data_IF_809700560263
#
_entry.id   IF_809700560263
#
_cell.length_a   1.000
_cell.length_b   1.000
_cell.length_c   1.000
_cell.angle_alpha   90.00
_cell.angle_beta   90.00
_cell.angle_gamma   90.00
#
_symmetry.space_group_name_H-M   'P 1'
#
loop_
_entity.id
_entity.type
_entity.pdbx_description
1 polymer ?
#
# COMPACT_ATOMS: atom_id res chain seq x y z
N UNK A 1 -5.49 4.22 -6.05
CA UNK A 1 -4.63 3.07 -6.80
C UNK A 1 -3.03 3.47 -6.78
N UNK A 2 -3.11 4.40 -7.52
CA UNK A 2 -1.74 5.04 -7.72
C UNK A 2 -0.92 4.98 -6.59
N UNK A 3 -1.59 5.79 -5.35
CA UNK A 3 -1.03 6.45 -4.38
C UNK A 3 -0.73 5.07 -3.39
N UNK A 4 -1.70 3.90 -3.43
CA UNK A 4 -1.51 3.06 -2.72
C UNK A 4 -0.28 2.17 -3.36
N UNK A 5 0.12 1.93 -4.27
CA UNK A 5 0.95 1.57 -5.06
C UNK A 5 2.42 2.15 -4.55
N UNK A 6 2.37 3.39 -4.80
CA UNK A 6 3.26 4.05 -3.92
C UNK A 6 3.79 4.58 -3.01
N UNK A 7 2.83 4.16 -2.10
CA UNK A 7 3.20 3.79 -0.54
C UNK A 7 3.60 2.73 0.00
N UNK A 8 2.98 1.49 -0.79
CA UNK A 8 3.71 -0.01 -0.96
C UNK A 8 4.94 -0.26 -0.95
N UNK A 9 5.55 0.49 -1.75
CA UNK A 9 6.76 0.48 -2.37
C UNK A 9 7.81 1.28 -1.44
N UNK A 10 7.44 2.10 -0.77
CA UNK A 10 8.19 3.57 0.05
C UNK A 10 8.19 2.35 1.24
N UNK A 11 6.97 1.63 1.93
CA UNK A 11 6.93 0.90 3.00
C UNK A 11 8.34 0.16 3.34
N UNK A 12 7.95 -0.49 1.88
CA UNK A 12 8.65 -2.09 2.16
C UNK A 12 10.14 -1.41 1.23
N UNK A 13 10.60 -0.35 0.63
CA UNK A 13 11.95 0.23 0.78
C UNK A 13 12.74 0.71 2.04
N UNK A 14 12.03 1.32 2.59
CA UNK A 14 12.07 1.37 4.00
C UNK A 14 12.73 0.59 5.03
N UNK A 15 11.80 -0.74 5.22
CA UNK A 15 11.99 -1.77 5.93
C UNK A 15 13.52 -2.55 5.27
N UNK A 16 13.46 -2.68 4.34
CA UNK A 16 14.52 -3.15 3.37
C UNK A 16 16.07 -2.22 3.93
N UNK A 17 16.29 -1.11 3.51
CA UNK A 17 17.15 -0.10 3.68
C UNK A 17 17.85 -0.23 5.16
N UNK A 18 16.19 0.01 6.37
CA UNK A 18 16.85 -0.45 8.43
C UNK A 18 17.23 -1.44 7.98
N UNK A 19 17.09 -2.42 7.58
CA UNK A 19 17.44 -3.67 7.94
C UNK A 19 18.63 -3.69 7.49
N UNK A 20 19.01 -3.47 5.83
CA UNK A 20 20.22 -3.52 5.31
C UNK A 20 21.46 -2.52 6.31
N UNK A 21 21.32 -1.43 6.97
CA UNK A 21 21.82 -0.39 8.05
C UNK A 21 22.21 -1.02 8.64
N UNK A 22 21.46 -1.82 9.66
CA UNK A 22 21.34 -2.50 10.65
C UNK A 22 22.48 -3.77 10.84
N UNK A 23 22.23 -4.84 9.29
CA UNK A 23 22.96 -6.01 9.49
C UNK A 23 24.40 -5.51 8.88
N UNK A 24 24.61 -4.29 8.12
CA UNK A 24 26.06 -4.06 7.80
C UNK A 24 26.55 -2.62 7.97
N UNK A 25 26.93 -2.43 9.43
CA UNK A 25 27.46 -1.13 10.03
C UNK A 25 28.46 -0.19 9.07
N UNK A 26 29.85 -1.34 8.42
CA UNK A 26 30.23 -0.76 7.96
C UNK A 26 30.38 -0.29 6.15
N UNK A 27 29.03 -0.67 5.52
CA UNK A 27 28.98 -0.60 4.24
C UNK A 27 28.80 0.12 3.44
N UNK A 28 28.93 0.25 2.34
CA UNK A 28 28.70 1.35 1.41
C UNK A 28 26.83 1.99 1.43
N UNK A 29 26.85 2.84 1.87
CA UNK A 29 25.60 3.58 2.02
C UNK A 29 24.60 3.43 0.04
N UNK A 30 25.26 3.73 -0.28
CA UNK A 30 25.20 3.74 -1.78
C UNK A 30 24.51 2.32 -2.15
N UNK A 31 25.43 1.34 -1.96
CA UNK A 31 25.27 0.22 -2.37
C UNK A 31 23.80 -0.61 -1.49
N UNK A 32 23.79 -0.46 -0.09
CA UNK A 32 22.62 -0.67 0.43
C UNK A 32 21.25 -0.06 0.03
N UNK A 33 21.39 0.98 -0.13
CA UNK A 33 20.36 1.61 -0.92
C UNK A 33 19.89 1.15 -2.31
N UNK A 34 20.83 1.24 -3.22
CA UNK A 34 20.72 0.17 -4.37
C UNK A 34 19.74 -1.33 -4.33
N UNK A 35 20.96 -1.94 -3.35
CA UNK A 35 20.26 -3.33 -3.16
C UNK A 35 18.96 -3.25 -2.38
N UNK A 36 18.71 -2.17 -1.54
CA UNK A 36 17.23 -1.88 -0.99
C UNK A 36 16.42 -1.91 -2.20
N UNK A 37 16.34 -1.19 -3.28
CA UNK A 37 15.22 -0.64 -4.52
C UNK A 37 15.10 -1.93 -5.07
N UNK A 38 16.59 -2.75 -5.03
CA UNK A 38 16.24 -3.70 -6.30
C UNK A 38 15.06 -4.62 -5.51
N UNK A 39 15.75 -5.19 -4.17
CA UNK A 39 14.85 -6.09 -3.26
C UNK A 39 13.08 -5.31 -3.31
N UNK A 40 13.10 -4.32 -3.19
CA UNK A 40 11.69 -3.52 -3.13
C UNK A 40 10.80 -3.72 -4.86
N UNK A 41 11.41 -3.48 -5.05
CA UNK A 41 11.38 -3.60 -6.75
C UNK A 41 11.31 -5.66 -7.33
N UNK A 42 12.02 -6.25 -6.72
CA UNK A 42 11.34 -7.37 -6.80
C UNK A 42 10.28 -8.21 -5.93
N UNK A 43 9.97 -7.19 -4.65
CA UNK A 43 8.88 -8.54 -3.78
C UNK A 43 7.67 -7.00 -4.26
N UNK A 44 7.17 -5.86 -3.65
CA UNK A 44 6.45 -4.95 -4.25
C UNK A 44 6.17 -4.36 -5.03
N UNK A 45 6.90 -4.55 -6.22
CA UNK A 45 6.62 -4.43 -7.79
C UNK A 45 6.37 -5.53 -8.44
N UNK A 46 6.76 -6.38 -8.06
CA UNK A 46 5.63 -7.73 -8.38
C UNK A 46 4.17 -7.77 -7.88
N UNK A 47 4.02 -7.50 -6.79
CA UNK A 47 2.78 -7.34 -6.17
C UNK A 47 2.07 -6.65 -6.83
N UNK A 48 2.50 -5.24 -7.31
CA UNK A 48 2.02 -3.78 -7.68
C UNK A 48 1.76 -4.78 -9.65
N UNK A 49 2.12 -5.19 -10.11
CA UNK A 49 2.20 -5.74 -11.23
C UNK A 49 1.09 -6.68 -12.03
N UNK A 50 1.18 -7.56 -10.60
CA UNK A 50 0.48 -8.30 -10.43
C UNK A 50 -1.42 -7.93 -10.67
N UNK A 51 -1.68 -7.34 -9.51
CA UNK A 51 -2.57 -6.31 -9.18
C UNK A 51 -2.94 -5.63 -10.18
N UNK A 52 -1.75 -4.95 -10.79
CA UNK A 52 -2.97 -3.64 -11.98
C UNK A 52 -3.00 -4.82 -13.11
N UNK A 53 -2.56 -6.06 -13.53
CA UNK A 53 -2.49 -6.82 -14.67
C UNK A 53 -3.56 -6.96 -14.22
N UNK A 54 -4.13 -7.30 -13.10
CA UNK A 54 -5.37 -8.21 -12.75
C UNK A 54 -6.92 -7.18 -13.24
N UNK A 55 -6.77 -6.04 -12.64
CA UNK A 55 -7.22 -4.79 -12.76
C UNK A 55 -7.71 -4.53 -14.31
N UNK A 56 -6.49 -4.44 -15.33
CA UNK A 56 -6.48 -4.06 -16.20
C UNK A 56 -7.16 -4.97 -17.05
N UNK A 57 -7.10 -6.75 -17.08
CA UNK A 57 -8.49 -8.04 -17.48
C UNK A 57 -9.17 -7.52 -17.53
N UNK A 58 -9.96 -6.98 -15.71
CA UNK A 58 -11.21 -6.73 -15.76
C UNK A 58 -11.73 -5.75 -16.25
N UNK A 59 -10.81 -4.61 -16.36
CA UNK A 59 -10.89 -3.44 -16.92
C UNK A 59 -11.25 -3.93 -18.96
N UNK A 60 -10.96 -4.38 -19.51
CA UNK A 60 -11.02 -5.10 -20.67
C UNK A 60 -12.30 -5.42 -20.93
N UNK A 61 -13.04 -6.81 -19.65
CA UNK A 61 -14.02 -7.05 -19.53
C UNK A 61 -15.37 -5.72 -19.89
N UNK A 62 -15.08 -4.72 -19.15
CA UNK A 62 -16.16 -3.87 -19.91
C UNK A 62 -16.25 -3.09 -21.30
N UNK A 63 -14.68 -3.10 -22.12
CA UNK A 63 -15.19 -3.12 -23.59
C UNK A 63 -15.99 -3.78 -24.43
N UNK A 64 -15.79 -5.13 -23.87
CA UNK A 64 -17.28 -6.19 -24.77
C UNK A 64 -18.93 -5.88 -24.47
N UNK A 65 -19.30 -4.69 -23.42
CA UNK A 65 -20.37 -3.92 -23.18
C UNK A 65 -20.65 -3.13 -24.31
N UNK A 66 -21.93 -3.49 -24.77
CA UNK A 66 -22.17 -2.58 -25.59
C UNK A 66 -22.77 -1.01 -25.33
N UNK A 67 -23.24 -0.70 -24.52
CA UNK A 67 -23.25 0.85 -24.06
C UNK A 67 -21.97 1.63 -24.08
N UNK A 68 -22.06 2.68 -24.76
CA UNK A 68 -20.77 3.33 -25.07
C UNK A 68 -20.36 4.35 -23.47
N UNK A 69 -21.33 4.35 -22.72
CA UNK A 69 -20.38 4.88 -21.11
C UNK A 69 -19.93 3.55 -20.53
N UNK A 70 -20.40 2.22 -20.54
CA UNK A 70 -19.56 1.53 -20.08
C UNK A 70 -17.97 1.11 -20.58
N UNK A 71 -18.07 1.66 -22.01
CA UNK A 71 -17.03 1.35 -22.92
C UNK A 71 -16.07 1.94 -22.33
N UNK A 72 -16.44 3.53 -22.47
CA UNK A 72 -15.72 4.74 -22.46
C UNK A 72 -15.08 4.68 -20.98
N UNK A 73 -16.12 3.63 -19.55
CA UNK A 73 -15.25 3.70 -18.23
C UNK A 73 -14.10 2.65 -18.17
N UNK A 74 -14.31 1.55 -18.96
CA UNK A 74 -13.46 0.77 -19.73
C UNK A 74 -12.03 0.75 -20.03
N UNK A 75 -12.27 1.92 -20.91
CA UNK A 75 -11.32 2.60 -21.46
C UNK A 75 -10.17 3.36 -20.33
N UNK A 76 -11.02 4.54 -20.29
CA UNK A 76 -10.72 5.04 -18.80
C UNK A 76 -9.98 4.51 -17.72
N UNK A 77 -10.60 3.49 -17.47
CA UNK A 77 -9.69 2.72 -16.02
C UNK A 77 -8.69 1.99 -17.03
N UNK A 78 -8.57 1.39 -18.14
CA UNK A 78 -7.42 0.69 -18.24
C UNK A 78 -6.24 2.15 -18.43
N UNK A 79 -6.53 3.39 -19.17
CA UNK A 79 -5.55 4.26 -19.13
C UNK A 79 -4.72 4.59 -17.89
N UNK A 80 -5.35 5.10 -16.91
CA UNK A 80 -5.56 5.17 -15.73
C UNK A 80 -4.68 3.98 -14.75
N UNK A 81 -4.70 2.81 -15.23
CA UNK A 81 -3.93 1.66 -14.52
C UNK A 81 -2.93 1.09 -15.26
N UNK A 82 -2.85 1.46 -16.46
CA UNK A 82 -1.61 1.56 -17.34
C UNK A 82 -0.15 2.93 -16.85
N UNK A 83 -0.64 4.23 -16.34
CA UNK A 83 -0.12 5.51 -16.18
C UNK A 83 0.05 4.98 -14.66
N UNK A 84 -0.50 4.72 -13.72
CA UNK A 84 -0.36 3.80 -12.66
C UNK A 84 0.78 2.87 -12.33
N UNK A 85 0.83 1.99 -13.18
CA UNK A 85 2.02 1.05 -12.99
C UNK A 85 3.09 1.46 -13.54
N UNK A 86 2.99 2.33 -15.22
CA UNK A 86 4.15 2.53 -15.58
C UNK A 86 4.74 3.44 -14.19
N UNK A 87 4.32 4.55 -13.82
CA UNK A 87 4.62 5.19 -12.41
C UNK A 87 5.17 4.84 -11.41
N UNK A 88 4.61 3.60 -10.85
CA UNK A 88 4.90 2.55 -9.53
C UNK A 88 6.12 1.78 -9.94
N UNK A 89 6.18 1.37 -11.33
CA UNK A 89 7.34 0.84 -11.29
C UNK A 89 8.99 1.64 -11.83
N UNK A 90 8.70 2.83 -12.55
CA UNK A 90 9.43 3.59 -12.71
C UNK A 90 10.30 4.76 -11.82
N UNK A 91 8.54 5.62 -11.75
CA UNK A 91 9.12 6.89 -11.38
C UNK A 91 9.21 6.84 -9.25
N UNK A 92 8.92 5.67 -8.95
CA UNK A 92 9.16 5.45 -7.82
C UNK A 92 10.15 4.68 -7.24
N UNK A 93 10.65 4.21 -7.74
CA UNK A 93 12.14 3.61 -7.70
C UNK A 93 12.93 4.60 -7.82
N UNK A 94 12.80 5.74 -8.80
CA UNK A 94 13.74 6.67 -9.14
C UNK A 94 13.53 7.44 -8.01
N UNK A 95 12.57 8.11 -7.80
CA UNK A 95 12.54 8.91 -6.76
C UNK A 95 12.97 8.13 -5.44
N UNK A 96 12.90 6.87 -5.21
CA UNK A 96 13.75 6.13 -3.84
C UNK A 96 15.35 6.24 -4.12
N UNK A 97 15.70 6.44 -5.76
CA UNK A 97 17.48 6.88 -5.92
C UNK A 97 17.92 7.95 -4.99
N UNK A 98 16.70 9.08 -5.62
CA UNK A 98 17.14 10.24 -5.29
C UNK A 98 16.93 10.77 -3.89
N UNK A 99 15.83 10.31 -3.25
CA UNK A 99 15.53 11.21 -2.36
C UNK A 99 15.49 9.97 -0.80
N UNK A 100 15.71 8.77 -1.37
CA UNK A 100 15.75 7.07 -0.37
C UNK A 100 16.64 7.26 0.59
N UNK A 101 17.75 8.33 1.18
CA UNK A 101 18.43 8.30 2.15
C UNK A 101 17.36 9.53 3.25
N UNK A 102 16.66 10.30 2.45
CA UNK A 102 16.32 11.14 3.44
C UNK A 102 14.51 10.54 4.00
N UNK A 103 14.13 9.49 3.52
CA UNK A 103 13.14 9.11 3.49
C UNK A 103 13.23 8.69 4.68
N UNK A 104 14.54 7.81 4.97
CA UNK A 104 14.50 6.55 6.55
C UNK A 104 15.47 7.77 7.11
N UNK A 105 15.92 8.69 7.09
CA UNK A 105 16.32 10.12 8.35
C UNK A 105 14.84 10.24 9.07
N UNK A 106 15.12 10.44 10.67
CA UNK A 106 13.69 10.88 11.24
C UNK A 106 14.02 12.17 10.64
N UNK A 107 12.67 12.56 10.07
CA UNK A 107 12.51 13.91 9.72
C UNK A 107 12.76 14.91 10.84
N UNK A 108 12.94 16.35 10.08
CA UNK A 108 13.02 17.26 11.23
C UNK A 108 11.62 17.46 11.80
N UNK A 109 10.47 17.33 11.37
CA UNK A 109 9.14 17.36 11.88
C UNK A 109 9.02 16.53 12.99
N UNK A 110 10.01 15.23 13.13
CA UNK A 110 9.91 14.44 14.35
C UNK A 110 10.70 15.12 15.94
N UNK A 111 11.34 16.69 15.31
CA UNK A 111 11.69 17.24 16.72
C UNK A 111 10.78 18.02 17.13
N UNK A 112 9.92 18.02 16.49
CA UNK A 112 9.04 19.29 17.52
C UNK A 112 8.11 17.73 18.22
N UNK A 113 7.77 17.85 19.78
CA UNK A 113 7.86 17.24 20.75
C UNK A 113 6.29 16.60 20.55
N UNK A 114 5.24 17.52 20.47
CA UNK A 114 4.13 17.30 19.88
C UNK A 114 3.35 16.24 19.03
N UNK A 115 4.21 16.58 17.70
CA UNK A 115 4.14 16.15 16.21
C UNK A 115 5.22 14.89 16.13
N UNK A 116 6.64 14.82 16.91
CA UNK A 116 7.15 13.75 17.01
C UNK A 116 6.53 12.54 17.81
N UNK A 117 5.98 12.74 19.02
CA UNK A 117 4.87 11.56 19.61
C UNK A 117 3.94 11.44 19.18
N UNK A 118 3.39 12.10 18.22
CA UNK A 118 1.71 11.85 16.90
C UNK A 118 2.63 10.81 16.12
N UNK A 119 3.38 11.31 14.82
CA UNK A 119 4.05 10.28 14.64
C UNK A 119 4.93 9.02 14.44
N UNK A 120 5.23 9.11 15.77
CA UNK A 120 5.93 7.97 16.37
C UNK A 120 4.92 7.37 17.19
N UNK A 121 3.35 7.76 17.25
CA UNK A 121 2.14 6.69 17.94
C UNK A 121 1.58 6.10 16.46
N UNK A 122 1.43 6.80 15.58
CA UNK A 122 0.90 6.28 13.99
C UNK A 122 1.88 5.85 13.19
N UNK A 123 3.21 6.62 13.32
CA UNK A 123 4.02 6.28 11.95
C UNK A 123 5.28 5.21 12.02
N UNK A 124 5.37 4.96 13.23
CA UNK A 124 6.47 4.13 13.65
C UNK A 124 5.99 2.68 13.58
N UNK A 125 6.30 1.89 12.08
CA UNK A 125 6.19 0.58 12.61
C UNK A 125 7.78 0.12 13.03
N UNK A 126 7.40 0.31 14.38
CA UNK A 126 8.06 -0.91 15.30
C UNK A 126 7.12 -1.38 15.75
N UNK A 127 7.73 -3.36 15.11
CA UNK A 127 6.74 -4.25 15.22
C UNK A 127 6.20 -4.55 16.88
N UNK A 128 6.49 -3.70 18.22
CA UNK A 128 6.63 -3.68 18.98
C UNK A 128 5.60 -3.20 20.24
N UNK A 129 5.30 -1.96 19.86
CA UNK A 129 5.28 -0.95 21.01
C UNK A 129 3.66 0.08 20.41
N UNK A 130 3.17 0.04 19.12
CA UNK A 130 2.38 0.67 18.38
C UNK A 130 1.46 0.13 18.80
N UNK A 131 -0.02 1.26 18.60
CA UNK A 131 -1.82 1.14 18.91
C UNK A 131 -1.95 0.07 18.17
N UNK A 132 -1.22 -0.15 16.99
CA UNK A 132 -1.90 -1.77 16.09
C UNK A 132 -1.50 -2.47 16.21
N UNK A 133 -0.21 -2.84 17.03
CA UNK A 133 0.15 -4.12 18.02
C UNK A 133 -0.50 -4.36 19.23
N UNK A 134 -1.16 -3.75 19.81
CA UNK A 134 -2.14 -3.44 21.08
C UNK A 134 -3.63 -4.14 20.33
N UNK A 135 -3.87 -3.88 18.91
CA UNK A 135 -5.08 -4.21 18.26
C UNK A 135 -4.71 -5.64 17.16
N UNK A 136 -3.79 -5.61 17.42
CA UNK A 136 -3.57 -6.91 16.41
C UNK A 136 -3.42 -7.96 17.11
N UNK A 137 -2.82 -7.84 18.38
CA UNK A 137 -2.85 -8.74 19.50
C UNK A 137 -4.00 -9.44 20.39
N UNK A 138 -4.67 -8.34 20.16
CA UNK A 138 -6.09 -8.56 20.85
C UNK A 138 -7.05 -9.04 19.86
N UNK A 139 -6.69 -8.93 18.09
CA UNK A 139 -7.38 -9.45 17.39
C UNK A 139 -7.09 -11.00 17.12
N UNK A 140 -5.76 -11.20 17.17
CA UNK A 140 -5.33 -12.76 17.52
C UNK A 140 -5.40 -13.46 18.50
N UNK A 141 -5.90 -12.88 19.62
CA UNK A 141 -6.51 -13.39 20.78
C UNK A 141 -7.89 -14.00 20.86
N UNK A 142 -8.39 -13.84 19.83
CA UNK A 142 -10.09 -14.15 19.88
C UNK A 142 -10.53 -13.95 18.25
N UNK A 143 -9.64 -14.69 17.11
CA UNK A 143 -9.58 -14.41 16.09
C UNK A 143 -11.17 -14.70 15.81
N UNK A 144 -11.86 -15.74 15.89
CA UNK A 144 -12.81 -16.44 16.05
C UNK A 144 -14.28 -15.27 15.99
N UNK A 145 -14.00 -14.73 17.40
CA UNK A 145 -15.03 -13.64 17.63
C UNK A 145 -15.32 -12.66 16.83
N UNK A 146 -13.61 -11.88 16.61
CA UNK A 146 -13.56 -10.96 15.55
C UNK A 146 -13.95 -10.89 14.50
N UNK A 147 -14.04 -12.08 13.80
CA UNK A 147 -14.30 -12.42 12.51
C UNK A 147 -15.88 -12.63 11.88
N UNK A 148 -16.44 -12.89 13.37
CA UNK A 148 -18.25 -13.38 13.34
C UNK A 148 -18.92 -12.09 13.62
N UNK A 149 -17.99 -11.14 14.41
CA UNK A 149 -18.10 -9.79 14.99
C UNK A 149 -18.27 -8.58 13.14
N UNK A 150 -17.23 -9.07 12.87
CA UNK A 150 -17.32 -8.14 11.60
C UNK A 150 -17.98 -8.41 10.30
N UNK A 151 -18.19 -9.92 10.41
CA UNK A 151 -19.50 -10.39 9.87
C UNK A 151 -20.67 -9.79 9.72
N UNK A 152 -21.13 -10.03 10.94
CA UNK A 152 -22.15 -9.81 11.45
C UNK A 152 -22.42 -8.04 10.91
N UNK A 153 -21.40 -7.17 11.28
CA UNK A 153 -21.31 -5.79 11.25
C UNK A 153 -21.65 -5.57 9.86
N UNK A 154 -20.91 -6.39 8.95
CA UNK A 154 -21.27 -6.03 7.20
C UNK A 154 -22.42 -6.77 6.65
N UNK A 155 -23.00 -7.56 7.59
CA UNK A 155 -24.31 -7.74 6.87
C UNK A 155 -25.30 -7.10 7.56
N UNK A 156 -25.15 -7.03 8.47
CA UNK A 156 -26.01 -5.23 8.80
C UNK A 156 -25.64 -4.54 8.40
N UNK A 157 -24.77 -3.79 7.80
CA UNK A 157 -24.29 -2.58 6.90
C UNK A 157 -25.22 -3.36 5.55
N UNK A 158 -25.00 -4.87 4.78
CA UNK A 158 -26.19 -4.64 3.86
C UNK A 158 -27.43 -4.81 3.94
N UNK A 159 -27.36 -5.16 4.65
CA UNK A 159 -29.42 -5.05 5.44
C UNK A 159 -30.02 -4.34 4.51
N UNK A 160 -29.92 -2.79 4.31
CA UNK A 160 -30.85 -1.86 3.39
C UNK A 160 -30.71 -2.41 1.91
N UNK A 161 -29.79 -3.15 1.45
CA UNK A 161 -29.70 -3.37 0.04
C UNK A 161 -30.90 -4.64 -0.12
N UNK A 162 -31.07 -5.66 0.68
CA UNK A 162 -31.92 -6.56 0.86
C UNK A 162 -33.96 -5.92 0.43
N UNK A 163 -33.71 -4.88 0.75
CA UNK A 163 -35.01 -3.72 0.70
C UNK A 163 -34.93 -2.90 -0.61
N UNK A 164 -34.23 -2.34 -1.56
CA UNK A 164 -33.97 -2.26 -2.25
C UNK A 164 -34.86 -2.87 -3.73
N UNK A 165 -36.23 -2.45 -3.65
CA UNK A 165 -37.12 -2.62 -4.62
C UNK A 165 -36.53 -1.78 -5.73
N UNK A 166 -36.05 -2.72 -6.58
CA UNK A 166 -35.71 -1.86 -8.07
C UNK A 166 -37.15 -1.51 -8.70
N UNK A 167 -37.90 -0.50 -8.82
CA UNK A 167 -38.27 0.05 -9.35
C UNK A 167 -38.45 0.20 -10.60
N UNK A 168 -39.06 -0.97 -11.40
CA UNK A 168 -39.43 -1.43 -12.74
C UNK A 168 -40.32 -0.15 -13.53
#
# INVERSE_FOLDING_TARGET
>A
LSIDYGLLMVSRFREEYRSGLAGHPGADRRTLKLGAIARTADTAGRTVLYSGTTFAIASLGLLVFEPRLVRAIGVGALSVTAIALASALTLVPALLGIAGDRLVRPGALTRLPLVGRAITRFGDVAPDEGVFSRLTRRVQRHPALITVLCALALLALASPVLSLRLAN
#
